data_IF_461031661242
#
_entry.id   IF_461031661242
#
_cell.length_a   1.000
_cell.length_b   1.000
_cell.length_c   1.000
_cell.angle_alpha   90.00
_cell.angle_beta   90.00
_cell.angle_gamma   90.00
#
_symmetry.space_group_name_H-M   'P 1'
#
loop_
_entity.id
_entity.type
_entity.pdbx_description
1 polymer ?
#
# COMPACT_ATOMS: atom_id res chain seq x y z
N UNK A 1 10.12 20.36 39.79
CA UNK A 1 10.50 19.24 41.19
C UNK A 1 10.86 18.35 39.73
N UNK A 2 12.60 18.00 40.04
CA UNK A 2 12.78 16.99 38.46
C UNK A 2 12.42 15.87 39.07
N UNK A 3 11.71 14.89 38.26
CA UNK A 3 11.42 13.42 38.81
C UNK A 3 12.95 12.48 39.10
N UNK A 4 12.81 11.36 40.35
CA UNK A 4 14.04 10.73 40.15
C UNK A 4 13.93 9.88 38.55
N UNK A 5 14.88 9.32 38.03
CA UNK A 5 14.85 7.87 37.42
C UNK A 5 13.58 6.91 37.48
N UNK A 6 13.73 6.43 38.61
CA UNK A 6 13.06 5.43 39.65
C UNK A 6 11.45 6.18 39.79
N UNK A 7 11.21 7.04 40.27
CA UNK A 7 10.15 7.99 39.80
C UNK A 7 9.71 7.65 38.62
N UNK A 8 9.96 8.79 37.54
CA UNK A 8 9.90 8.41 36.33
C UNK A 8 9.28 6.94 35.78
N UNK A 9 10.28 6.00 35.78
CA UNK A 9 10.02 4.95 35.26
C UNK A 9 8.37 3.87 35.90
N UNK A 10 8.85 4.33 37.44
CA UNK A 10 7.19 3.63 38.16
C UNK A 10 6.38 4.59 37.76
N UNK A 11 5.80 5.84 36.95
CA UNK A 11 4.98 6.56 36.43
C UNK A 11 4.87 6.16 35.21
N UNK A 12 4.89 5.54 34.46
CA UNK A 12 4.79 4.54 32.99
C UNK A 12 3.56 4.19 33.27
N UNK A 13 2.84 3.60 31.90
CA UNK A 13 2.29 2.73 32.19
C UNK A 13 2.37 1.65 32.19
N UNK A 14 1.25 0.88 33.24
CA UNK A 14 1.58 -0.58 33.85
C UNK A 14 2.33 -1.82 32.74
N UNK A 15 1.72 -1.31 31.54
CA UNK A 15 1.68 -2.47 30.09
C UNK A 15 3.54 -2.04 29.87
N UNK A 16 3.65 -0.73 29.44
CA UNK A 16 4.90 -0.62 29.33
C UNK A 16 6.28 -1.15 30.72
N UNK A 17 5.34 -0.67 31.75
CA UNK A 17 6.35 -1.02 32.83
C UNK A 17 6.62 -2.40 33.12
N UNK A 18 5.45 -3.19 33.18
CA UNK A 18 5.62 -4.64 33.26
C UNK A 18 6.61 -5.40 31.68
N UNK A 19 6.90 -4.64 30.40
CA UNK A 19 7.27 -5.17 29.47
C UNK A 19 8.94 -4.90 29.81
N UNK A 20 9.06 -3.82 30.21
CA UNK A 20 10.61 -3.49 30.18
C UNK A 20 11.45 -4.45 31.61
N UNK A 21 10.37 -4.79 32.72
CA UNK A 21 10.84 -5.57 34.07
C UNK A 21 10.92 -7.05 32.98
N UNK A 22 10.56 -7.59 32.14
CA UNK A 22 10.51 -8.72 31.59
C UNK A 22 11.28 -8.85 30.09
N UNK A 23 11.65 -7.73 29.72
CA UNK A 23 12.53 -7.45 29.15
C UNK A 23 13.32 -6.42 28.81
N UNK A 24 14.07 -6.34 29.93
CA UNK A 24 15.17 -4.96 29.75
C UNK A 24 16.05 -4.62 28.46
N UNK A 25 16.24 -3.03 28.75
CA UNK A 25 16.95 -3.02 27.67
C UNK A 25 18.40 -2.68 27.78
N UNK A 26 19.34 -1.93 26.72
CA UNK A 26 20.64 -1.96 27.12
C UNK A 26 21.36 -1.49 27.97
N UNK A 27 22.06 -1.47 29.39
CA UNK A 27 22.67 -2.79 28.25
C UNK A 27 23.01 -3.84 29.28
N UNK A 28 21.63 -4.09 29.67
CA UNK A 28 20.76 -5.26 30.48
C UNK A 28 20.79 -6.60 29.45
N UNK A 29 20.33 -6.08 27.98
CA UNK A 29 20.39 -7.71 27.26
C UNK A 29 20.20 -6.61 25.77
N UNK A 30 20.50 -7.36 25.01
CA UNK A 30 19.96 -6.90 23.14
C UNK A 30 19.61 -7.87 22.49
N UNK A 31 18.77 -7.32 21.79
CA UNK A 31 17.28 -8.57 20.82
C UNK A 31 17.75 -8.06 19.21
N UNK A 32 17.73 -9.16 18.44
CA UNK A 32 17.70 -9.24 17.33
C UNK A 32 17.02 -8.86 16.92
N UNK A 33 17.38 -8.13 15.30
CA UNK A 33 16.55 -7.69 14.35
C UNK A 33 15.66 -8.55 13.53
N UNK A 34 16.82 -9.53 12.99
CA UNK A 34 15.65 -10.75 12.44
C UNK A 34 15.24 -11.76 12.95
N UNK A 35 14.15 -12.48 12.90
CA UNK A 35 13.83 -13.76 13.46
C UNK A 35 14.65 -14.57 13.53
N UNK A 36 14.94 -15.35 14.78
CA UNK A 36 16.10 -16.28 15.36
C UNK A 36 15.38 -17.74 15.61
N UNK A 37 15.94 -17.91 16.38
CA UNK A 37 15.67 -19.59 16.63
C UNK A 37 15.39 -20.01 18.75
N UNK A 38 14.42 -20.04 19.08
CA UNK A 38 13.96 -20.23 20.41
C UNK A 38 15.21 -20.51 21.58
N UNK A 39 16.00 -21.05 20.87
CA UNK A 39 17.28 -21.07 21.64
C UNK A 39 18.30 -19.93 21.97
N UNK A 40 17.86 -18.73 20.87
CA UNK A 40 18.48 -17.83 20.97
C UNK A 40 18.73 -17.44 21.90
N UNK A 41 19.60 -16.44 22.98
CA UNK A 41 19.52 -15.81 24.03
C UNK A 41 19.29 -14.54 23.84
N UNK A 42 19.35 -13.52 22.61
CA UNK A 42 19.06 -12.55 21.79
C UNK A 42 17.66 -12.79 20.92
N UNK A 43 16.35 -13.09 21.85
CA UNK A 43 15.30 -14.03 21.05
C UNK A 43 14.50 -12.29 21.23
N UNK A 44 14.06 -11.80 19.92
CA UNK A 44 12.95 -10.90 19.87
C UNK A 44 11.93 -11.04 20.28
N UNK A 45 11.20 -10.59 21.21
CA UNK A 45 10.26 -10.91 21.58
C UNK A 45 8.86 -10.58 21.11
N UNK A 46 8.91 -9.67 19.54
CA UNK A 46 8.20 -9.17 18.68
C UNK A 46 7.95 -10.23 17.18
N UNK A 47 9.50 -11.07 17.04
CA UNK A 47 9.81 -11.90 15.65
C UNK A 47 8.90 -13.01 16.26
N UNK A 48 8.38 -13.48 15.17
CA UNK A 48 8.51 -15.08 14.71
C UNK A 48 9.57 -15.70 15.30
N UNK A 49 9.71 -17.01 15.85
CA UNK A 49 10.80 -17.35 15.90
C UNK A 49 10.75 -18.85 15.82
N UNK A 50 12.12 -19.55 14.84
CA UNK A 50 12.08 -20.86 14.72
C UNK A 50 12.19 -22.00 15.38
N UNK A 51 11.94 -23.17 15.68
CA UNK A 51 12.17 -24.25 16.59
C UNK A 51 12.96 -25.05 15.57
N UNK A 52 13.98 -25.26 16.06
CA UNK A 52 15.71 -26.12 15.69
C UNK A 52 15.07 -27.01 15.69
N UNK A 53 14.43 -28.05 16.50
CA UNK A 53 13.99 -29.48 16.30
C UNK A 53 13.10 -29.55 15.61
N UNK A 54 11.74 -28.98 15.50
CA UNK A 54 11.08 -29.37 15.11
C UNK A 54 10.35 -28.50 13.73
N UNK A 55 11.65 -27.35 13.13
CA UNK A 55 11.80 -26.62 12.20
C UNK A 55 10.75 -25.80 11.87
N UNK A 56 9.37 -25.60 12.46
CA UNK A 56 7.86 -24.86 12.80
C UNK A 56 8.46 -23.35 13.79
N UNK A 57 7.70 -22.63 12.97
CA UNK A 57 7.79 -21.23 13.31
C UNK A 57 6.76 -20.74 14.65
N UNK A 58 7.16 -20.76 15.70
CA UNK A 58 6.49 -20.37 16.74
C UNK A 58 5.95 -18.69 16.53
N UNK A 59 4.43 -18.62 17.08
CA UNK A 59 4.10 -16.64 16.94
C UNK A 59 4.83 -16.06 17.77
N UNK A 60 5.17 -15.16 17.62
CA UNK A 60 5.61 -13.72 18.28
C UNK A 60 5.31 -14.06 19.64
N UNK A 61 5.82 -13.41 20.91
CA UNK A 61 5.75 -13.67 22.34
C UNK A 61 4.57 -12.45 22.78
N UNK A 62 4.77 -11.48 22.10
CA UNK A 62 3.85 -10.34 21.68
C UNK A 62 3.18 -10.28 20.35
N UNK A 63 1.90 -10.35 20.21
CA UNK A 63 0.89 -10.01 18.50
C UNK A 63 1.34 -8.99 18.70
N UNK A 64 1.42 -8.70 17.34
CA UNK A 64 1.52 -7.25 15.98
C UNK A 64 0.69 -6.23 17.10
N UNK A 65 -0.46 -6.68 17.33
CA UNK A 65 -1.44 -5.52 18.37
C UNK A 65 -0.70 -5.05 19.43
N UNK A 66 -0.48 -5.91 20.66
CA UNK A 66 0.39 -5.64 21.48
C UNK A 66 1.78 -4.85 21.22
N UNK A 67 2.30 -5.30 20.67
CA UNK A 67 3.73 -5.01 20.06
C UNK A 67 3.49 -3.35 19.82
N UNK A 68 2.24 -3.05 18.74
CA UNK A 68 1.91 -1.87 18.52
C UNK A 68 1.57 -0.55 19.79
N UNK A 69 0.82 -1.23 20.44
CA UNK A 69 0.29 -0.56 21.54
C UNK A 69 1.55 0.02 22.62
N UNK A 70 2.43 -0.85 22.77
CA UNK A 70 3.55 -0.72 23.47
C UNK A 70 4.42 -0.06 22.72
N UNK A 71 4.82 0.17 21.45
CA UNK A 71 5.73 1.63 20.43
C UNK A 71 4.84 2.49 20.32
N UNK A 72 3.92 2.58 20.45
CA UNK A 72 2.56 3.89 20.65
C UNK A 72 2.99 4.19 22.06
N UNK A 73 2.84 4.05 22.90
CA UNK A 73 2.97 4.10 24.50
C UNK A 73 4.58 4.59 24.57
N UNK A 74 5.52 3.74 24.04
CA UNK A 74 6.74 4.17 24.07
C UNK A 74 7.17 5.28 23.67
N UNK A 75 6.81 5.60 22.46
CA UNK A 75 6.88 7.05 21.14
C UNK A 75 5.94 8.27 22.38
N UNK A 76 5.35 7.95 22.92
CA UNK A 76 4.36 9.04 23.88
C UNK A 76 5.33 9.46 24.83
N UNK A 77 5.92 8.55 25.28
CA UNK A 77 7.09 9.09 26.21
C UNK A 77 8.65 9.32 25.89
N UNK A 78 9.07 9.41 24.58
CA UNK A 78 9.62 9.45 23.89
C UNK A 78 11.18 8.18 24.34
N UNK A 79 10.66 7.26 24.42
CA UNK A 79 11.61 5.75 25.13
C UNK A 79 11.30 4.87 24.38
N UNK A 80 11.40 5.04 22.64
CA UNK A 80 10.84 4.14 22.14
C UNK A 80 12.23 3.51 21.55
N UNK A 81 13.82 3.61 21.76
CA UNK A 81 15.03 3.28 21.57
C UNK A 81 14.96 2.27 22.33
N UNK A 82 14.83 2.22 23.42
CA UNK A 82 15.02 1.03 24.61
C UNK A 82 13.72 -0.15 24.54
N UNK A 83 13.16 -0.06 23.00
CA UNK A 83 12.16 -1.03 22.67
C UNK A 83 13.29 -2.29 21.87
N UNK A 84 12.60 -3.19 21.94
CA UNK A 84 13.39 -4.33 20.72
C UNK A 84 12.64 -3.49 19.68
N UNK A 85 13.78 -4.12 18.58
CA UNK A 85 14.05 -3.39 17.17
C UNK A 85 12.47 -4.22 16.57
N UNK A 86 11.33 -3.43 16.10
CA UNK A 86 10.04 -3.83 15.31
C UNK A 86 10.21 -4.06 14.58
N UNK A 87 9.52 -4.85 13.62
CA UNK A 87 9.68 -4.87 11.75
C UNK A 87 8.57 -4.13 11.32
N UNK A 88 7.49 -3.40 12.16
CA UNK A 88 6.38 -2.51 11.41
C UNK A 88 7.25 -1.09 12.04
N UNK A 89 6.97 -0.31 10.67
CA UNK A 89 7.53 1.20 11.04
C UNK A 89 5.87 1.99 11.55
N UNK A 90 5.99 3.46 12.16
CA UNK A 90 5.18 4.15 12.49
C UNK A 90 5.55 5.26 12.14
N UNK A 91 4.00 6.10 12.20
CA UNK A 91 4.19 7.55 12.22
C UNK A 91 4.93 8.27 10.87
N UNK A 92 5.48 9.18 10.95
CA UNK A 92 6.90 9.95 9.80
C UNK A 92 7.50 8.43 9.66
N UNK A 93 8.32 7.75 10.13
CA UNK A 93 8.68 6.50 9.37
C UNK A 93 8.47 6.09 8.34
N UNK A 94 6.81 5.38 8.67
CA UNK A 94 5.75 4.73 8.06
C UNK A 94 5.33 5.59 6.67
N UNK A 95 5.60 7.11 6.91
CA UNK A 95 4.47 7.75 6.11
C UNK A 95 6.34 8.38 4.76
N UNK A 96 7.19 8.52 4.70
CA UNK A 96 8.19 8.79 4.12
C UNK A 96 8.85 7.72 3.53
N UNK A 97 8.77 6.47 3.63
CA UNK A 97 9.17 4.95 3.37
C UNK A 97 7.78 4.39 3.10
N UNK A 98 6.98 4.46 2.83
CA UNK A 98 5.74 4.11 2.21
C UNK A 98 5.78 3.81 1.04
N UNK A 99 5.32 2.50 0.25
CA UNK A 99 5.60 2.43 -1.27
C UNK A 99 3.79 3.16 -1.21
N UNK A 100 3.80 3.86 -2.48
CA UNK A 100 2.71 4.04 -2.72
C UNK A 100 1.69 3.08 -3.61
N UNK A 101 0.38 2.82 -3.29
CA UNK A 101 -0.48 1.50 -4.20
C UNK A 101 -0.17 1.31 -5.89
N UNK A 102 -0.07 0.34 -6.23
CA UNK A 102 -0.11 0.11 -7.85
C UNK A 102 -1.37 1.21 -8.37
N UNK A 103 -2.59 1.20 -8.14
CA UNK A 103 -3.79 2.24 -8.43
C UNK A 103 -3.25 3.21 -8.24
N UNK A 104 -2.58 3.92 -7.18
CA UNK A 104 -2.17 5.43 -7.34
C UNK A 104 -1.29 6.16 -8.17
N UNK A 105 -0.70 5.53 -8.30
CA UNK A 105 0.80 5.34 -9.57
C UNK A 105 -0.09 5.01 -10.81
N UNK A 106 -0.54 3.95 -10.77
CA UNK A 106 -0.47 3.56 -12.54
C UNK A 106 -2.75 3.11 -12.30
N UNK A 107 -3.16 4.26 -12.65
CA UNK A 107 -5.08 3.51 -12.92
C UNK A 107 -5.08 2.95 -14.01
N UNK A 108 -5.82 1.34 -13.77
CA UNK A 108 -6.25 0.59 -14.94
C UNK A 108 -6.93 1.15 -15.73
N UNK A 109 -8.07 1.72 -15.82
CA UNK A 109 -9.05 2.64 -15.97
C UNK A 109 -9.91 1.54 -16.38
N UNK A 110 -11.73 1.86 -16.62
CA UNK A 110 -12.78 0.58 -16.92
C UNK A 110 -12.56 0.47 -18.01
N UNK A 111 -13.27 -0.97 -18.61
CA UNK A 111 -13.08 -1.48 -19.63
C UNK A 111 -13.57 -0.49 -20.78
N UNK A 112 -14.69 0.54 -20.74
CA UNK A 112 -15.20 1.19 -22.14
C UNK A 112 -14.41 2.31 -21.90
N UNK A 113 -13.68 2.90 -20.92
CA UNK A 113 -12.76 3.64 -20.85
C UNK A 113 -11.23 3.42 -22.16
N UNK A 114 -11.11 2.28 -21.68
CA UNK A 114 -9.97 1.99 -22.79
C UNK A 114 -10.52 1.52 -23.78
N UNK A 115 -11.54 1.08 -24.20
CA UNK A 115 -12.11 0.44 -25.89
C UNK A 115 -12.26 1.62 -26.27
N UNK A 116 -12.72 2.90 -25.28
CA UNK A 116 -13.67 4.07 -26.05
C UNK A 116 -13.01 4.81 -27.32
N UNK A 117 -11.32 4.80 -27.27
CA UNK A 117 -10.84 5.19 -28.30
C UNK A 117 -11.01 4.77 -29.68
N UNK A 118 -10.66 3.62 -29.96
CA UNK A 118 -11.12 2.54 -30.80
C UNK A 118 -12.36 2.56 -31.13
N UNK A 119 -13.41 2.13 -30.11
CA UNK A 119 -14.66 2.70 -30.82
C UNK A 119 -14.97 4.12 -31.62
N UNK A 120 -14.23 5.45 -31.23
CA UNK A 120 -14.89 6.55 -32.14
C UNK A 120 -14.14 6.62 -33.38
N UNK A 121 -12.64 5.88 -32.88
CA UNK A 121 -11.66 5.46 -34.86
C UNK A 121 -12.70 4.63 -35.42
N UNK A 122 -13.57 3.36 -34.98
CA UNK A 122 -14.29 2.99 -35.75
C UNK A 122 -15.46 3.53 -36.30
N UNK A 123 -15.78 4.70 -35.18
CA UNK A 123 -17.14 5.00 -35.57
C UNK A 123 -17.03 6.39 -36.74
N UNK A 124 -15.59 6.55 -36.95
CA UNK A 124 -15.30 8.10 -37.84
C UNK A 124 -15.08 7.38 -39.29
N UNK A 125 -14.59 5.96 -39.19
CA UNK A 125 -14.37 5.45 -40.62
C UNK A 125 -15.55 4.59 -40.94
N UNK A 126 -16.89 4.42 -40.25
CA UNK A 126 -17.98 3.90 -40.84
C UNK A 126 -18.49 5.33 -41.27
N UNK A 127 -18.95 6.30 -40.35
CA UNK A 127 -19.26 7.80 -40.92
C UNK A 127 -18.41 8.05 -42.35
N UNK A 128 -16.94 7.70 -42.51
CA UNK A 128 -16.23 8.25 -43.71
C UNK A 128 -16.84 7.82 -45.02
N UNK A 129 -17.08 6.10 -45.25
CA UNK A 129 -17.14 4.75 -45.94
C UNK A 129 -18.95 4.92 -46.08
N UNK A 130 -19.78 5.46 -45.07
CA UNK A 130 -20.95 5.73 -45.10
C UNK A 130 -21.94 6.00 -46.37
N UNK A 131 -21.45 6.68 -47.55
CA UNK A 131 -21.73 6.96 -48.72
C UNK A 131 -21.37 5.74 -49.58
N UNK A 132 -20.36 4.85 -49.38
CA UNK A 132 -20.22 3.81 -50.48
C UNK A 132 -21.12 3.06 -50.03
N UNK A 133 -21.20 2.24 -48.58
CA UNK A 133 -22.06 1.50 -48.01
C UNK A 133 -23.36 1.41 -48.77
N UNK A 134 -23.89 2.82 -48.40
CA UNK A 134 -25.59 3.27 -49.32
C UNK A 134 -25.85 2.84 -50.69
N UNK A 135 -24.58 3.33 -51.11
CA UNK A 135 -24.49 3.06 -52.82
C UNK A 135 -24.29 1.61 -53.52
N UNK A 136 -24.01 1.27 -52.36
CA UNK A 136 -23.54 -0.45 -52.45
C UNK A 136 -24.96 -0.90 -52.55
N UNK A 137 -25.98 -0.69 -51.81
CA UNK A 137 -27.19 -1.21 -51.28
C UNK A 137 -28.29 -0.90 -52.22
N UNK A 138 -28.05 0.55 -52.32
CA UNK A 138 -28.69 1.04 -53.03
C UNK A 138 -28.15 1.96 -54.57
N UNK A 139 -27.94 1.67 -55.81
CA UNK A 139 -27.15 1.78 -56.77
C UNK A 139 -28.19 3.11 -57.34
N UNK A 140 -29.07 3.69 -57.29
CA UNK A 140 -29.85 4.44 -57.55
C UNK A 140 -29.43 5.49 -56.86
N UNK A 141 -28.67 5.74 -55.56
CA UNK A 141 -28.24 7.07 -54.45
C UNK A 141 -26.89 7.41 -55.34
N UNK A 142 -26.00 6.89 -56.06
CA UNK A 142 -25.04 7.38 -56.67
C UNK A 142 -25.34 8.34 -57.60
N UNK A 143 -26.65 8.44 -58.21
CA UNK A 143 -27.04 9.64 -59.41
C UNK A 143 -27.58 10.96 -58.07
N UNK A 144 -27.87 10.53 -57.03
CA UNK A 144 -28.19 11.01 -55.88
C UNK A 144 -27.13 12.16 -55.30
N UNK A 145 -26.15 11.53 -55.16
CA UNK A 145 -24.98 12.09 -54.55
C UNK A 145 -24.22 13.17 -55.55
N UNK A 146 -24.23 12.81 -56.78
CA UNK A 146 -23.66 13.28 -57.51
C UNK A 146 -23.96 14.79 -58.15
N UNK A 147 -25.71 14.87 -58.15
CA UNK A 147 -26.32 15.81 -58.26
C UNK A 147 -26.43 16.84 -56.88
N UNK A 148 -26.58 16.22 -55.78
CA UNK A 148 -26.02 17.14 -54.46
C UNK A 148 -25.12 17.93 -54.82
N UNK A 149 -23.91 16.98 -55.22
CA UNK A 149 -22.76 17.87 -55.08
C UNK A 149 -23.05 18.97 -55.97
N UNK A 150 -22.89 19.16 -57.37
CA UNK A 150 -23.42 19.67 -58.36
C UNK A 150 -24.35 21.03 -57.78
N UNK A 151 -25.31 20.97 -56.80
CA UNK A 151 -26.28 21.94 -55.99
C UNK A 151 -25.58 22.68 -54.89
N UNK A 152 -24.38 21.80 -54.41
CA UNK A 152 -23.93 21.95 -52.80
C UNK A 152 -23.70 23.67 -53.17
N UNK A 153 -24.48 24.58 -52.31
CA UNK A 153 -24.04 25.81 -52.57
C UNK A 153 -22.52 27.20 -51.63
N UNK A 154 -21.74 27.17 -52.43
CA UNK A 154 -20.26 27.46 -51.94
C UNK A 154 -20.56 28.68 -51.07
N UNK A 155 -21.60 29.26 -50.85
CA UNK A 155 -21.82 31.10 -49.99
C UNK A 155 -22.96 30.34 -48.90
N UNK A 156 -22.70 30.99 -47.38
CA UNK A 156 -23.54 30.67 -46.40
C UNK A 156 -24.48 32.08 -46.31
#
# INVERSE_FOLDING_TARGET
MSLTAKEAFSKLPQKLHNFFIKYPPRPFAEYNTKPSTITDPKLNPFLPNKNPESGKWHSPKFSLRRSADLYKMARKFGIEELLPPTPKKYYEEKYDNKNWMRGVLTQKKKRWERELPEKLEAREQAIATMDETIAAVRPGYKKQIQKREARKKTWF
#
